data_IF_648989476630
#
_entry.id   IF_648989476630
#
_cell.length_a   1.000
_cell.length_b   1.000
_cell.length_c   1.000
_cell.angle_alpha   90.00
_cell.angle_beta   90.00
_cell.angle_gamma   90.00
#
_symmetry.space_group_name_H-M   'P 1'
#
loop_
_entity.id
_entity.type
_entity.pdbx_description
1 polymer ?
#
# COMPACT_ATOMS: atom_id res chain seq x y z
N UNK A 1 -58.45 12.47 -41.77
CA UNK A 1 -58.27 12.54 -39.76
C UNK A 1 -57.16 11.69 -39.70
N UNK A 2 -56.36 11.60 -39.92
CA UNK A 2 -55.18 13.11 -39.82
C UNK A 2 -55.10 13.28 -38.01
N UNK A 3 -54.19 12.94 -37.75
CA UNK A 3 -52.96 14.03 -37.23
C UNK A 3 -52.00 13.08 -36.67
N UNK A 4 -50.78 13.35 -37.29
CA UNK A 4 -49.84 14.32 -36.40
C UNK A 4 -48.48 12.90 -35.35
N UNK A 5 -47.83 12.55 -35.92
CA UNK A 5 -46.44 12.88 -36.05
C UNK A 5 -45.87 13.27 -34.68
N UNK A 6 -44.95 12.36 -34.55
CA UNK A 6 -43.78 12.76 -34.06
C UNK A 6 -42.72 11.99 -34.14
N UNK A 7 -41.48 12.22 -35.05
CA UNK A 7 -40.21 11.29 -35.12
C UNK A 7 -39.59 12.57 -34.22
N UNK A 8 -38.67 11.81 -33.29
CA UNK A 8 -37.21 12.44 -32.68
C UNK A 8 -36.35 11.22 -33.06
N UNK A 9 -35.77 10.83 -33.71
CA UNK A 9 -34.26 10.41 -34.26
C UNK A 9 -33.61 11.14 -32.93
N UNK A 10 -32.31 10.56 -32.56
CA UNK A 10 -31.09 11.24 -31.17
C UNK A 10 -29.79 10.40 -31.04
N UNK A 11 -29.45 9.98 -32.78
CA UNK A 11 -27.97 8.96 -32.41
C UNK A 11 -26.89 10.48 -32.19
N UNK A 12 -26.51 10.36 -30.83
CA UNK A 12 -25.18 11.06 -30.09
C UNK A 12 -24.72 9.96 -29.80
N UNK A 13 -23.83 9.22 -31.18
CA UNK A 13 -22.48 9.04 -30.69
C UNK A 13 -21.56 10.40 -30.91
N UNK A 14 -20.09 10.30 -29.82
CA UNK A 14 -19.11 10.94 -30.00
C UNK A 14 -19.42 12.26 -29.29
N UNK A 15 -18.47 12.51 -28.12
CA UNK A 15 -18.15 13.61 -27.68
C UNK A 15 -17.36 12.94 -26.05
N UNK A 16 -16.03 13.16 -26.29
CA UNK A 16 -15.16 12.93 -24.69
C UNK A 16 -14.14 11.87 -24.64
N UNK A 17 -13.47 11.89 -25.87
CA UNK A 17 -11.99 11.34 -25.62
C UNK A 17 -11.41 12.42 -24.60
N UNK A 18 -11.49 12.06 -23.31
CA UNK A 18 -10.84 12.69 -22.51
C UNK A 18 -9.69 11.75 -22.47
N UNK A 19 -8.09 12.48 -23.09
CA UNK A 19 -7.01 11.72 -23.59
C UNK A 19 -6.67 11.18 -21.90
N UNK A 20 -6.31 10.13 -21.03
CA UNK A 20 -6.19 9.76 -19.94
C UNK A 20 -4.73 10.43 -20.23
N UNK A 21 -4.04 11.28 -19.93
CA UNK A 21 -2.99 11.68 -19.42
C UNK A 21 -2.41 10.61 -19.12
N UNK A 22 -1.22 9.12 -19.91
CA UNK A 22 -0.62 8.51 -19.79
C UNK A 22 0.34 8.66 -18.62
N UNK A 23 -0.38 8.86 -17.29
CA UNK A 23 0.89 8.52 -16.27
C UNK A 23 1.39 7.29 -17.05
N UNK A 24 3.00 7.80 -17.45
CA UNK A 24 3.99 6.53 -17.44
C UNK A 24 4.04 5.97 -16.49
N UNK A 25 3.05 4.71 -16.32
CA UNK A 25 3.30 3.49 -15.28
C UNK A 25 4.64 2.92 -15.79
N UNK A 26 5.91 3.58 -15.18
CA UNK A 26 7.17 2.97 -15.14
C UNK A 26 6.70 1.80 -14.68
N UNK A 27 7.08 0.26 -15.71
CA UNK A 27 6.50 -1.37 -15.72
C UNK A 27 7.09 -1.90 -14.28
N UNK A 28 6.94 -1.82 -13.12
CA UNK A 28 7.32 -2.69 -12.14
C UNK A 28 7.68 -4.37 -13.17
N UNK A 29 8.58 -4.65 -12.64
CA UNK A 29 9.02 -6.10 -13.76
C UNK A 29 9.20 -7.02 -12.77
N UNK A 30 9.44 -7.16 -10.92
CA UNK A 30 9.65 -7.95 -10.20
C UNK A 30 9.20 -7.27 -8.69
N UNK A 31 8.63 -8.63 -8.51
CA UNK A 31 7.88 -8.64 -7.39
C UNK A 31 8.88 -8.88 -6.31
N UNK A 32 9.53 -8.14 -5.21
CA UNK A 32 10.56 -8.59 -4.36
C UNK A 32 9.42 -8.46 -2.98
N UNK A 33 8.74 -8.66 -2.57
CA UNK A 33 7.77 -8.82 -1.13
C UNK A 33 6.45 -9.15 -1.20
N UNK A 34 5.89 -9.82 -0.80
CA UNK A 34 4.58 -10.19 -1.15
C UNK A 34 4.19 -10.93 0.52
N UNK A 35 3.35 -10.28 1.14
CA UNK A 35 3.16 -10.78 2.65
C UNK A 35 1.42 -10.63 2.94
N UNK A 36 1.07 -11.21 2.93
CA UNK A 36 -0.31 -12.08 3.46
C UNK A 36 -0.57 -12.04 4.71
N UNK A 37 -0.84 -11.21 5.04
CA UNK A 37 -1.52 -11.25 7.11
C UNK A 37 -3.15 -11.31 7.56
N UNK A 38 -3.28 -12.39 6.99
CA UNK A 38 -5.28 -12.86 7.08
C UNK A 38 -5.26 -14.57 7.38
N UNK A 39 -5.97 -14.50 8.54
CA UNK A 39 -6.90 -13.72 9.29
C UNK A 39 -6.13 -12.29 9.97
N UNK A 40 -6.37 -11.31 10.33
CA UNK A 40 -5.54 -10.09 10.65
C UNK A 40 -6.55 -9.03 10.92
N UNK A 41 -7.06 -8.82 12.06
CA UNK A 41 -7.56 -7.15 12.46
C UNK A 41 -6.61 -5.95 12.00
N UNK A 42 -6.54 -5.06 10.69
CA UNK A 42 -5.50 -4.02 10.91
C UNK A 42 -5.49 -2.72 11.96
N UNK A 43 -4.72 -2.40 12.74
CA UNK A 43 -4.71 -1.55 13.57
C UNK A 43 -4.55 -0.30 12.44
N UNK A 44 -5.55 0.76 13.11
CA UNK A 44 -5.46 2.54 12.85
C UNK A 44 -4.45 3.22 13.60
N UNK A 45 -3.74 4.32 13.41
CA UNK A 45 -2.91 5.42 14.08
C UNK A 45 -4.07 6.44 14.10
N UNK A 46 -5.09 5.83 15.52
CA UNK A 46 -6.26 6.79 15.63
C UNK A 46 -5.14 7.94 16.90
N UNK A 47 -6.08 9.00 17.67
CA UNK A 47 -5.64 9.54 18.61
C UNK A 47 -5.53 9.16 19.29
N UNK A 48 -4.39 8.71 20.05
CA UNK A 48 -4.10 7.70 21.44
C UNK A 48 -2.69 7.30 21.91
N UNK A 49 -2.60 7.05 22.77
CA UNK A 49 -1.47 6.83 23.71
C UNK A 49 -0.39 5.38 23.10
N UNK A 50 -1.23 4.51 22.03
CA UNK A 50 -0.81 3.00 22.18
C UNK A 50 -0.09 3.25 21.16
N UNK A 51 0.36 3.84 20.12
CA UNK A 51 0.97 3.73 19.00
C UNK A 51 2.03 2.31 18.63
N UNK A 52 3.21 2.58 20.12
CA UNK A 52 3.70 1.50 19.87
C UNK A 52 2.98 0.19 19.83
N UNK A 53 2.29 -0.15 21.43
CA UNK A 53 1.70 -1.25 21.11
C UNK A 53 0.85 -2.01 19.66
N UNK A 54 0.06 -1.23 19.21
CA UNK A 54 -0.63 -1.13 17.86
C UNK A 54 0.57 -1.65 16.93
N UNK A 55 1.86 -0.93 16.63
CA UNK A 55 3.13 -0.81 15.50
C UNK A 55 3.42 -2.01 16.17
N UNK A 56 3.56 -2.67 17.59
CA UNK A 56 3.98 -4.31 18.07
C UNK A 56 3.35 -5.18 17.62
N UNK A 57 1.90 -5.16 17.95
CA UNK A 57 1.02 -5.98 17.55
C UNK A 57 1.43 -6.43 15.53
N UNK A 58 0.85 -5.69 14.88
CA UNK A 58 1.19 -5.49 13.70
C UNK A 58 2.74 -6.16 13.31
N UNK A 59 3.64 -5.86 14.00
CA UNK A 59 5.09 -6.55 13.70
C UNK A 59 4.87 -7.99 13.75
N UNK A 60 3.87 -8.61 14.92
CA UNK A 60 4.01 -9.47 15.48
C UNK A 60 3.62 -10.27 14.25
N UNK A 61 2.46 -9.68 13.98
CA UNK A 61 1.45 -10.48 13.15
C UNK A 61 2.24 -10.72 11.72
N UNK A 62 3.01 -10.02 11.57
CA UNK A 62 3.75 -10.33 9.55
C UNK A 62 5.13 -11.53 10.28
N UNK A 63 5.73 -11.54 11.57
CA UNK A 63 6.42 -12.13 11.99
C UNK A 63 5.59 -13.38 11.95
N UNK A 64 4.78 -13.80 12.18
CA UNK A 64 3.94 -15.39 12.07
C UNK A 64 3.48 -15.83 10.72
N UNK A 65 3.63 -14.83 9.82
CA UNK A 65 3.54 -15.04 8.61
C UNK A 65 4.88 -15.19 7.71
N UNK A 66 5.99 -14.63 8.36
CA UNK A 66 7.15 -14.40 7.47
C UNK A 66 8.22 -14.82 8.43
N UNK A 67 9.22 -15.84 8.44
CA UNK A 67 10.68 -16.22 9.06
C UNK A 67 11.29 -14.86 8.89
N UNK A 68 12.09 -14.89 10.29
CA UNK A 68 13.60 -13.98 10.18
C UNK A 68 14.27 -14.40 8.68
N UNK A 69 14.39 -15.09 8.81
CA UNK A 69 15.31 -15.42 7.67
C UNK A 69 14.93 -15.07 6.02
N UNK A 70 13.24 -15.02 6.02
CA UNK A 70 12.90 -14.29 4.65
C UNK A 70 12.99 -12.90 4.87
N UNK A 71 12.55 -12.22 6.30
CA UNK A 71 13.03 -11.32 6.45
C UNK A 71 14.04 -10.75 6.00
N UNK A 72 15.13 -11.69 6.30
CA UNK A 72 16.75 -11.26 6.18
C UNK A 72 16.50 -11.00 4.38
N UNK A 73 16.43 -11.96 3.76
CA UNK A 73 15.80 -11.90 2.56
C UNK A 73 15.59 -10.47 1.49
N UNK A 74 14.04 -10.49 2.69
CA UNK A 74 13.65 -9.11 2.44
C UNK A 74 14.41 -7.57 1.63
N UNK A 75 15.03 -7.62 2.70
CA UNK A 75 16.30 -6.67 3.21
C UNK A 75 16.62 -6.43 2.22
N UNK A 76 17.92 -7.39 2.23
CA UNK A 76 19.07 -7.85 0.90
C UNK A 76 18.25 -7.09 -0.35
N UNK A 77 16.99 -7.94 -0.64
CA UNK A 77 16.26 -7.80 -2.11
C UNK A 77 15.54 -6.21 -2.02
N UNK A 78 15.40 -5.70 -1.28
CA UNK A 78 15.12 -4.21 -1.32
C UNK A 78 16.44 -3.09 -0.99
N UNK A 79 17.54 -3.58 -0.85
CA UNK A 79 18.83 -2.39 -0.98
C UNK A 79 19.09 -1.97 -1.48
N UNK A 80 18.74 -0.48 -1.51
CA UNK A 80 19.30 0.79 -2.85
C UNK A 80 18.52 0.58 -4.28
N UNK A 81 17.43 -0.12 -4.02
CA UNK A 81 15.99 -0.46 -5.28
C UNK A 81 14.97 0.73 -4.59
N UNK A 82 14.40 1.18 -5.63
CA UNK A 82 13.36 2.66 -6.20
C UNK A 82 12.36 1.01 -5.85
N UNK A 83 11.34 1.69 -5.15
CA UNK A 83 9.79 0.78 -5.07
C UNK A 83 8.34 1.39 -5.33
N UNK A 84 8.13 0.25 -5.52
CA UNK A 84 6.64 0.40 -5.53
C UNK A 84 5.97 -0.57 -4.73
N UNK A 85 5.30 0.45 -3.90
CA UNK A 85 4.45 -0.65 -2.56
C UNK A 85 2.72 -0.57 -2.98
N UNK A 86 2.30 -1.68 -3.24
CA UNK A 86 0.82 -2.25 -3.17
C UNK A 86 0.30 -2.42 -1.34
N UNK A 87 -0.73 -1.66 -1.59
CA UNK A 87 -1.53 -2.39 0.14
C UNK A 87 -2.61 -2.30 -0.11
N UNK A 88 -3.00 -4.24 0.34
CA UNK A 88 -4.40 -4.04 0.52
C UNK A 88 -5.23 -4.89 1.94
N UNK A 89 -5.83 -3.24 1.67
CA UNK A 89 -6.81 -3.41 3.36
C UNK A 89 -8.11 -4.46 3.31
N UNK A 90 -8.52 -5.86 3.64
CA UNK A 90 -9.47 -6.86 3.79
C UNK A 90 -10.28 -6.15 5.44
N UNK A 91 -11.34 -5.67 4.64
CA UNK A 91 -11.72 -4.83 6.60
C UNK A 91 -13.15 -5.67 6.40
N UNK A 92 -13.34 -6.46 7.28
CA UNK A 92 -14.60 -7.26 7.43
C UNK A 92 -15.75 -6.22 7.65
N UNK A 93 -17.04 -6.91 6.96
CA UNK A 93 -18.08 -5.52 7.36
C UNK A 93 -18.75 -5.85 8.68
N UNK A 94 -18.84 -6.95 9.34
CA UNK A 94 -19.40 -6.92 10.62
C UNK A 94 -20.50 -7.88 10.21
N UNK A 95 -21.40 -7.78 11.51
CA UNK A 95 -22.69 -8.72 11.76
C UNK A 95 -23.48 -7.72 12.36
N UNK A 96 -24.98 -7.89 12.25
CA UNK A 96 -25.88 -7.38 12.55
C UNK A 96 -25.86 -7.44 14.32
N UNK A 97 -24.99 -8.53 15.11
CA UNK A 97 -24.74 -8.80 16.25
C UNK A 97 -23.17 -7.75 16.90
N UNK A 98 -22.59 -7.31 15.62
CA UNK A 98 -21.38 -6.20 16.22
C UNK A 98 -21.19 -5.44 16.30
N UNK A 99 -20.67 -4.25 17.04
CA UNK A 99 -20.68 -2.87 16.31
C UNK A 99 -19.51 -2.69 15.76
N UNK A 100 -19.55 -2.05 14.33
CA UNK A 100 -18.36 -2.32 13.61
C UNK A 100 -17.68 -0.99 13.46
N UNK A 101 -16.90 -0.08 13.73
CA UNK A 101 -16.13 0.70 13.11
C UNK A 101 -14.89 0.27 12.14
N UNK A 102 -14.70 -0.68 11.86
CA UNK A 102 -13.49 -1.23 10.43
C UNK A 102 -13.94 -0.46 9.30
N UNK A 103 -15.07 -0.14 8.54
CA UNK A 103 -15.64 0.23 7.63
C UNK A 103 -14.67 1.86 7.59
N UNK A 104 -15.15 2.42 8.64
CA UNK A 104 -15.21 3.74 8.66
C UNK A 104 -13.64 4.49 8.83
N UNK A 105 -12.41 3.48 9.19
CA UNK A 105 -11.02 3.60 8.99
C UNK A 105 -10.96 3.97 7.72
N UNK A 106 -9.95 5.35 8.25
CA UNK A 106 -9.37 5.91 6.91
C UNK A 106 -8.33 4.90 6.54
N UNK A 107 -8.10 5.20 5.39
CA UNK A 107 -7.45 4.76 4.23
C UNK A 107 -6.01 5.69 4.92
N UNK A 108 -5.07 6.32 5.38
CA UNK A 108 -4.35 7.32 5.19
C UNK A 108 -3.68 6.99 6.95
N UNK A 109 -4.26 6.75 7.91
CA UNK A 109 -4.45 5.75 9.11
C UNK A 109 -3.91 4.28 8.98
N UNK A 110 -4.44 4.10 7.95
CA UNK A 110 -4.08 2.70 7.79
C UNK A 110 -2.88 1.95 7.26
N UNK A 111 -2.16 3.06 6.61
CA UNK A 111 -1.17 3.14 5.62
C UNK A 111 0.23 3.96 6.61
N UNK A 112 -0.34 4.57 7.26
CA UNK A 112 1.13 5.20 8.15
C UNK A 112 1.71 4.50 9.27
N UNK A 113 0.57 3.54 9.74
CA UNK A 113 1.09 2.27 10.82
C UNK A 113 1.83 1.35 10.10
N UNK A 114 1.56 1.01 8.36
CA UNK A 114 2.81 -0.23 7.65
C UNK A 114 3.81 0.83 7.80
N UNK A 115 3.89 1.66 6.97
CA UNK A 115 5.14 1.92 7.05
C UNK A 115 5.71 2.51 8.42
N UNK A 116 5.43 2.70 9.45
CA UNK A 116 6.55 2.91 10.18
C UNK A 116 6.48 1.65 10.79
N UNK A 117 5.84 0.40 10.61
CA UNK A 117 6.58 -1.24 10.94
C UNK A 117 7.27 -1.66 9.65
N UNK A 118 7.48 -1.58 8.47
CA UNK A 118 8.26 -1.57 7.36
C UNK A 118 9.28 -0.84 7.69
N UNK A 119 9.30 0.56 7.73
CA UNK A 119 10.47 1.39 8.13
C UNK A 119 11.46 1.10 8.85
N UNK A 120 12.39 2.13 9.33
CA UNK A 120 13.21 2.21 10.58
C UNK A 120 12.51 2.22 12.00
N UNK A 121 12.91 1.59 13.05
CA UNK A 121 12.16 1.56 14.75
C UNK A 121 12.22 1.30 15.63
N UNK A 122 11.81 1.59 16.71
CA UNK A 122 11.36 -0.05 18.03
C UNK A 122 10.88 -0.97 17.69
N UNK A 123 9.67 -0.51 16.81
CA UNK A 123 8.58 -1.53 16.27
C UNK A 123 9.04 -1.73 14.66
N UNK A 124 9.87 -1.16 13.91
CA UNK A 124 10.18 -1.28 12.62
C UNK A 124 10.87 -3.13 12.06
N UNK A 125 10.39 -2.96 11.28
CA UNK A 125 11.35 -4.80 10.53
C UNK A 125 12.65 -3.91 9.64
N UNK A 126 12.60 -2.86 9.79
CA UNK A 126 13.88 -1.80 8.73
C UNK A 126 13.88 -2.93 7.52
N UNK A 127 12.52 -3.26 6.41
CA UNK A 127 12.39 -3.50 5.34
C UNK A 127 12.91 -2.52 4.05
N UNK A 128 12.17 -1.44 4.90
CA UNK A 128 12.43 0.53 4.21
C UNK A 128 13.12 0.92 4.81
N UNK A 129 14.14 1.46 4.09
CA UNK A 129 15.42 2.24 4.68
C UNK A 129 15.18 3.88 4.25
N UNK A 130 14.75 3.91 3.47
CA UNK A 130 14.26 5.65 3.38
C UNK A 130 13.09 5.85 2.41
N UNK A 131 12.06 6.65 3.42
CA UNK A 131 10.67 6.58 2.37
C UNK A 131 11.34 7.83 1.05
N UNK A 132 12.34 7.74 0.82
CA UNK A 132 13.07 8.67 -0.62
C UNK A 132 12.48 7.84 -1.64
N UNK A 133 12.98 6.05 -1.27
CA UNK A 133 13.37 5.29 -1.85
C UNK A 133 11.88 4.58 -2.71
N UNK A 134 10.57 5.27 -2.02
CA UNK A 134 9.39 4.78 -2.63
C UNK A 134 8.81 5.86 -3.29
N UNK A 135 8.45 5.12 -4.71
CA UNK A 135 8.29 6.30 -5.55
C UNK A 135 6.83 6.09 -5.66
N UNK A 136 6.13 5.02 -6.12
CA UNK A 136 4.63 5.01 -6.00
C UNK A 136 4.16 4.07 -4.67
N UNK A 137 2.79 4.06 -4.39
CA UNK A 137 2.07 3.97 -3.63
C UNK A 137 0.67 3.52 -3.86
N UNK A 138 0.10 2.65 -3.76
CA UNK A 138 -0.76 1.99 -4.28
C UNK A 138 -1.67 1.38 -2.58
N UNK A 139 -3.07 1.54 -2.84
CA UNK A 139 -3.54 1.35 -1.31
C UNK A 139 -5.42 1.18 -2.13
N UNK A 140 -5.66 0.01 -1.79
CA UNK A 140 -6.93 -0.23 -1.88
C UNK A 140 -7.55 -0.39 -0.36
N UNK A 141 -8.64 -0.38 -0.15
CA UNK A 141 -9.34 -0.58 0.88
C UNK A 141 -10.69 -1.20 0.05
N UNK A 142 -11.34 -2.35 1.27
CA UNK A 142 -12.12 -3.73 0.54
C UNK A 142 -12.74 -4.27 1.59
N UNK A 143 -14.32 -4.05 1.47
CA UNK A 143 -15.11 -4.92 2.72
C UNK A 143 -15.47 -6.30 2.13
N UNK A 144 -15.08 -6.89 3.00
CA UNK A 144 -15.38 -8.67 2.95
C UNK A 144 -16.43 -8.73 3.91
N UNK A 145 -17.17 -9.85 3.71
CA UNK A 145 -18.29 -10.45 4.26
C UNK A 145 -18.09 -11.46 5.31
N UNK A 146 -17.02 -12.24 5.43
CA UNK A 146 -16.37 -13.34 6.18
C UNK A 146 -15.06 -12.58 7.11
N UNK A 147 -15.23 -12.75 8.70
CA UNK A 147 -14.20 -12.48 9.29
C UNK A 147 -12.56 -12.83 9.17
N UNK A 148 -12.62 -14.24 8.69
CA UNK A 148 -11.87 -14.84 8.50
C UNK A 148 -11.41 -14.29 6.99
N UNK A 149 -11.46 -13.39 6.30
CA UNK A 149 -11.12 -13.05 5.25
C UNK A 149 -10.82 -11.28 5.57
N UNK A 150 -10.76 -11.20 6.80
CA UNK A 150 -10.26 -10.24 7.22
C UNK A 150 -8.71 -10.22 7.37
N UNK A 151 -7.69 -8.92 6.52
CA UNK A 151 -6.69 -8.86 6.94
C UNK A 151 -6.07 -7.82 6.13
N UNK A 152 -4.64 -7.95 5.64
CA UNK A 152 -3.69 -7.08 4.89
C UNK A 152 -2.81 -8.03 4.09
N UNK A 153 -2.50 -7.46 2.89
CA UNK A 153 -1.56 -7.79 1.65
C UNK A 153 -0.66 -6.76 1.48
N UNK A 154 0.53 -7.18 2.09
CA UNK A 154 1.49 -6.18 1.46
C UNK A 154 2.60 -6.52 0.21
N UNK A 155 2.96 -5.79 -0.23
CA UNK A 155 3.22 -6.08 -1.76
C UNK A 155 4.64 -5.05 -2.40
N UNK A 156 5.51 -5.26 -2.46
CA UNK A 156 6.57 -4.08 -2.78
C UNK A 156 7.28 -4.92 -4.33
N UNK A 157 7.60 -3.84 -5.16
CA UNK A 157 7.81 -4.36 -6.41
C UNK A 157 9.17 -3.40 -7.14
N UNK A 158 9.98 -3.99 -7.72
CA UNK A 158 10.62 -2.86 -8.08
C UNK A 158 10.20 -2.11 -8.94
N UNK A 159 10.77 -0.61 -8.90
CA UNK A 159 10.35 0.43 -9.50
C UNK A 159 11.46 1.10 -10.75
N UNK A 160 11.45 0.90 -11.59
CA UNK A 160 12.56 0.65 -12.86
C UNK A 160 13.10 2.54 -12.97
N UNK A 161 13.82 2.94 -12.22
CA UNK A 161 14.11 4.33 -12.23
C UNK A 161 15.68 4.67 -12.34
N UNK A 162 16.43 4.31 -13.47
CA UNK A 162 17.95 4.36 -13.76
C UNK A 162 18.61 5.90 -13.01
N UNK A 163 18.03 6.72 -13.50
CA UNK A 163 18.58 8.15 -13.36
C UNK A 163 18.28 8.42 -11.63
N UNK A 164 16.88 8.67 -10.99
CA UNK A 164 16.44 8.53 -9.89
C UNK A 164 17.32 7.72 -9.00
N UNK A 165 17.30 6.46 -9.49
CA UNK A 165 18.31 5.41 -8.34
C UNK A 165 19.73 5.95 -7.73
N UNK A 166 20.06 5.72 -9.14
CA UNK A 166 21.67 6.80 -9.19
C UNK A 166 21.90 8.27 -8.27
N UNK A 167 20.90 8.84 -8.54
CA UNK A 167 21.17 10.40 -7.86
C UNK A 167 20.82 10.13 -6.23
N UNK A 168 20.04 9.07 -5.81
CA UNK A 168 19.74 8.71 -4.45
C UNK A 168 20.85 8.12 -4.26
N UNK A 169 21.27 6.92 -4.81
CA UNK A 169 22.80 6.44 -4.46
C UNK A 169 23.27 7.56 -4.16
N UNK A 170 24.21 8.63 -4.95
CA UNK A 170 24.58 9.05 -4.72
C UNK A 170 24.60 10.43 -3.47
N UNK A 171 23.36 10.48 -3.24
CA UNK A 171 22.99 11.58 -2.21
C UNK A 171 23.47 11.13 -1.07
N UNK A 172 22.85 9.44 -0.57
CA UNK A 172 23.00 9.22 0.67
C UNK A 172 24.28 8.30 0.60
N UNK A 173 25.75 8.37 -0.25
CA UNK A 173 26.97 8.03 -0.57
C UNK A 173 27.53 8.98 0.07
N UNK A 174 27.27 10.04 -0.22
CA UNK A 174 27.66 11.31 0.70
C UNK A 174 27.51 12.05 1.99
N UNK A 175 26.21 11.71 2.10
CA UNK A 175 25.49 11.87 3.29
C UNK A 175 26.52 10.76 4.35
N UNK A 176 26.61 9.71 4.03
CA UNK A 176 27.58 8.91 4.87
C UNK A 176 28.71 9.33 5.31
N UNK A 177 29.39 10.03 4.33
CA UNK A 177 30.90 10.30 4.06
C UNK A 177 31.34 11.35 5.03
N UNK A 178 29.85 12.03 5.33
CA UNK A 178 30.18 13.17 5.95
C UNK A 178 29.96 13.31 7.47
N UNK A 179 28.74 12.15 8.04
CA UNK A 179 28.39 11.95 9.48
C UNK A 179 29.75 10.59 9.75
N UNK A 180 30.71 10.43 9.29
CA UNK A 180 31.47 9.02 9.69
C UNK A 180 32.76 10.51 9.77
#
# INVERSE_FOLDING_TARGET
MEDEETELEGDESEIGETAAETAERVASTRTLVDIPVIPFEPPTTGSGHDIGEKQGKLRTAILERVSQNEIAKFKEALKGHLVTITLGFFLWKGSTKTTNTRAVKDLDNLMKIIFDVLGKGQQGLGLLEEDSYICEVYAKKELVEDQAEEGLRIIIEEYEDDEMQKVLKEFYSKKSKISA
#
